data_IF_232283392206
#
_entry.id   IF_232283392206
#
_cell.length_a   1.000
_cell.length_b   1.000
_cell.length_c   1.000
_cell.angle_alpha   90.00
_cell.angle_beta   90.00
_cell.angle_gamma   90.00
#
_symmetry.space_group_name_H-M   'P 1'
#
loop_
_entity.id
_entity.type
_entity.pdbx_description
1 polymer ?
#
# COMPACT_ATOMS: atom_id res chain seq x y z
N UNK A 1 -9.74 -17.21 11.23
CA UNK A 1 -8.33 -17.19 11.20
C UNK A 1 -7.90 -16.90 10.04
N UNK A 2 -8.99 -16.81 8.91
CA UNK A 2 -8.46 -15.85 7.79
C UNK A 2 -8.84 -14.55 8.05
N UNK A 3 -9.85 -13.70 9.26
CA UNK A 3 -9.62 -12.26 9.49
C UNK A 3 -8.58 -12.01 10.19
N UNK A 4 -8.02 -12.95 10.39
CA UNK A 4 -6.69 -12.43 10.95
C UNK A 4 -5.78 -11.96 10.26
N UNK A 5 -5.59 -12.39 9.40
CA UNK A 5 -4.91 -12.35 7.93
C UNK A 5 -5.28 -11.27 7.04
N UNK A 6 -6.48 -11.26 7.08
CA UNK A 6 -7.21 -10.25 6.37
C UNK A 6 -6.78 -8.39 6.94
N UNK A 7 -6.80 -8.68 8.41
CA UNK A 7 -6.26 -7.23 9.17
C UNK A 7 -5.15 -7.38 9.12
N UNK A 8 -3.97 -7.97 9.50
CA UNK A 8 -2.55 -7.86 9.29
C UNK A 8 -2.47 -7.93 8.02
N UNK A 9 -2.69 -8.11 6.90
CA UNK A 9 -2.17 -7.67 5.35
C UNK A 9 -2.69 -6.33 5.25
N UNK A 10 -3.74 -6.34 5.57
CA UNK A 10 -4.38 -4.90 5.36
C UNK A 10 -3.55 -3.76 6.25
N UNK A 11 -3.21 -3.89 7.27
CA UNK A 11 -2.80 -2.78 7.75
C UNK A 11 -1.28 -2.64 7.27
N UNK A 12 -0.32 -3.80 7.12
CA UNK A 12 0.90 -4.17 6.40
C UNK A 12 0.99 -3.02 5.17
N UNK A 13 -0.40 -3.08 4.08
CA UNK A 13 -0.35 -2.48 3.04
C UNK A 13 -0.56 -0.95 3.83
N UNK A 14 -1.54 -0.75 4.22
CA UNK A 14 -1.29 1.02 4.89
C UNK A 14 -0.14 1.19 5.46
N UNK A 15 0.79 0.82 6.23
CA UNK A 15 1.94 0.94 6.92
C UNK A 15 2.74 1.52 5.50
N UNK A 16 2.92 0.84 4.36
CA UNK A 16 3.61 0.40 3.25
C UNK A 16 3.03 2.08 2.45
N UNK A 17 1.76 2.31 2.45
CA UNK A 17 1.74 3.50 1.76
C UNK A 17 2.37 4.73 2.57
N UNK A 18 1.99 4.42 3.69
CA UNK A 18 2.67 5.68 4.43
C UNK A 18 4.08 6.09 4.44
N UNK A 19 4.92 4.60 4.37
CA UNK A 19 6.30 5.24 3.72
C UNK A 19 6.45 5.66 2.42
N UNK A 20 5.59 5.02 1.43
CA UNK A 20 5.78 5.41 0.25
C UNK A 20 5.80 6.99 0.11
N UNK A 21 4.62 7.31 0.80
CA UNK A 21 4.07 8.96 1.18
C UNK A 21 5.46 9.68 2.12
N UNK A 22 5.94 9.35 2.91
CA UNK A 22 7.26 9.72 3.56
C UNK A 22 8.69 10.08 2.71
N UNK A 23 8.69 8.95 1.66
CA UNK A 23 9.93 8.96 0.79
C UNK A 23 9.50 10.33 -0.17
N UNK A 24 8.14 10.02 -0.46
CA UNK A 24 8.00 11.28 -1.69
C UNK A 24 8.24 12.53 -0.86
N UNK A 25 7.51 12.86 -0.21
CA UNK A 25 7.76 14.21 1.21
C UNK A 25 9.32 14.51 1.04
N UNK A 26 10.02 12.96 1.63
CA UNK A 26 11.41 13.51 1.68
C UNK A 26 12.09 14.33 -0.07
N UNK A 27 11.83 13.09 -0.80
CA UNK A 27 12.53 13.55 -1.99
C UNK A 27 11.75 15.11 -2.77
N UNK A 28 10.81 15.56 -2.55
CA UNK A 28 10.24 16.64 -2.93
C UNK A 28 11.05 17.54 -2.01
N UNK A 29 10.91 17.74 -0.60
CA UNK A 29 11.48 18.48 0.17
C UNK A 29 13.54 18.72 -0.76
N UNK A 30 14.06 17.66 -0.74
CA UNK A 30 15.52 17.38 -1.84
C UNK A 30 15.28 18.30 -2.75
N UNK A 31 14.29 18.04 -3.60
CA UNK A 31 14.38 18.31 -5.03
C UNK A 31 14.42 20.01 -4.74
N UNK A 32 13.57 20.44 -3.85
CA UNK A 32 12.84 22.07 -3.75
C UNK A 32 14.42 22.85 -3.11
N UNK A 33 14.69 22.13 -1.91
CA UNK A 33 16.18 22.74 -1.71
C UNK A 33 17.29 22.41 -2.31
N UNK A 34 16.92 21.95 -3.80
CA UNK A 34 18.33 21.63 -4.49
C UNK A 34 19.28 20.90 -4.08
N UNK A 35 19.20 20.09 -3.48
CA UNK A 35 19.77 18.96 -3.07
C UNK A 35 19.76 17.49 -3.99
N UNK A 36 18.84 17.62 -5.08
CA UNK A 36 18.64 16.50 -5.94
C UNK A 36 18.06 17.41 -7.15
N UNK A 37 18.64 17.09 -8.54
CA UNK A 37 17.85 17.54 -9.65
C UNK A 37 16.47 16.13 -9.51
N UNK A 38 15.84 17.00 -10.18
CA UNK A 38 14.44 16.24 -10.41
C UNK A 38 13.03 17.16 -10.47
N UNK A 39 12.23 16.03 -11.12
CA UNK A 39 10.68 16.83 -10.69
C UNK A 39 9.93 16.39 -9.56
N UNK A 40 9.85 17.98 -9.03
CA UNK A 40 9.20 17.99 -7.32
C UNK A 40 8.08 17.16 -7.08
N UNK A 41 7.34 17.05 -8.37
CA UNK A 41 6.02 16.58 -8.25
C UNK A 41 5.28 15.66 -8.93
N UNK A 42 6.03 14.43 -9.35
CA UNK A 42 6.02 13.02 -9.71
C UNK A 42 4.88 12.70 -8.46
N UNK A 43 3.87 12.24 -9.39
CA UNK A 43 2.72 12.19 -8.26
C UNK A 43 2.96 10.62 -7.49
N UNK A 44 2.49 10.09 -6.50
CA UNK A 44 2.84 8.99 -5.62
C UNK A 44 2.30 7.76 -6.16
N UNK A 45 1.13 7.55 -7.69
CA UNK A 45 1.46 6.48 -8.25
C UNK A 45 2.14 6.34 -9.30
N UNK A 46 3.00 7.65 -10.09
CA UNK A 46 3.63 7.12 -10.21
C UNK A 46 4.99 6.98 -10.24
N UNK A 47 5.51 6.85 -9.04
CA UNK A 47 6.44 5.87 -8.20
C UNK A 47 5.92 4.59 -8.04
N UNK A 48 7.21 3.43 -8.89
CA UNK A 48 6.99 2.29 -9.11
C UNK A 48 6.70 1.22 -7.31
N UNK A 49 7.11 2.25 -6.48
CA UNK A 49 7.03 2.08 -5.39
C UNK A 49 5.62 1.70 -4.87
N UNK A 50 4.20 2.47 -5.37
CA UNK A 50 3.16 1.82 -4.92
C UNK A 50 2.47 0.98 -5.45
N UNK A 51 3.15 -0.36 -6.18
CA UNK A 51 2.79 -1.77 -6.72
C UNK A 51 2.85 -2.26 -5.65
N UNK A 52 3.91 -1.97 -4.64
CA UNK A 52 4.04 -3.34 -3.21
C UNK A 52 2.83 -2.92 -2.14
N UNK A 53 2.42 -1.87 -1.82
CA UNK A 53 1.21 -1.75 -0.95
C UNK A 53 -0.33 -2.19 -2.02
N UNK A 54 -0.50 -1.72 -3.33
CA UNK A 54 -1.21 -2.37 -3.99
C UNK A 54 -1.57 -3.99 -4.10
N UNK A 55 -0.03 -4.47 -4.24
CA UNK A 55 -0.45 -5.92 -3.98
C UNK A 55 -0.73 -6.73 -2.53
N UNK A 56 -0.04 -6.10 -1.79
CA UNK A 56 -0.77 -5.96 -0.08
C UNK A 56 -2.22 -6.10 0.44
N UNK A 57 -2.48 -5.06 -0.11
CA UNK A 57 -3.85 -4.87 -0.45
C UNK A 57 -5.17 -6.07 -1.23
N UNK A 58 -4.30 -6.20 -2.45
CA UNK A 58 -4.79 -7.56 -3.00
C UNK A 58 -5.08 -8.86 -2.44
N UNK A 59 -4.02 -8.97 -1.52
CA UNK A 59 -4.10 -10.19 -0.96
C UNK A 59 -4.92 -10.05 0.47
N UNK A 60 -5.06 -8.91 0.98
CA UNK A 60 -5.93 -8.62 1.97
C UNK A 60 -6.96 -9.13 1.49
N UNK A 61 -8.02 -8.72 0.60
CA UNK A 61 -8.84 -8.51 -0.50
C UNK A 61 -9.62 -10.22 -0.74
N UNK A 62 -8.54 -10.89 -0.84
CA UNK A 62 -8.26 -12.06 -0.86
C UNK A 62 -9.01 -13.06 0.01
N UNK A 63 -8.06 -12.62 1.17
CA UNK A 63 -8.69 -13.22 2.45
C UNK A 63 -10.11 -12.62 3.29
N UNK A 64 -9.98 -11.81 2.77
CA UNK A 64 -11.50 -11.10 2.86
C UNK A 64 -12.16 -12.01 2.43
N UNK A 65 -12.65 -12.35 0.93
CA UNK A 65 -13.32 -13.30 0.24
C UNK A 65 -13.33 -14.76 0.67
N UNK A 66 -12.30 -15.27 1.72
CA UNK A 66 -12.24 -16.43 2.05
C UNK A 66 -12.81 -16.66 3.06
N UNK A 67 -12.84 -15.59 4.24
CA UNK A 67 -13.60 -16.02 5.35
C UNK A 67 -15.01 -15.39 4.84
N UNK A 68 -15.55 -14.29 3.83
CA UNK A 68 -16.89 -14.68 3.91
C UNK A 68 -17.58 -15.94 2.92
N UNK A 69 -16.59 -16.49 2.46
CA UNK A 69 -16.69 -17.44 1.16
C UNK A 69 -16.70 -19.05 2.90
N UNK A 70 -16.21 -18.66 3.67
CA UNK A 70 -16.32 -19.70 4.74
C UNK A 70 -17.43 -19.80 5.28
N UNK A 71 -18.26 -18.47 5.68
CA UNK A 71 -19.63 -17.72 6.12
C UNK A 71 -20.58 -18.74 5.10
N UNK A 72 -20.73 -18.19 4.36
CA UNK A 72 -21.51 -18.92 2.89
C UNK A 72 -21.05 -20.23 2.49
N UNK A 73 -21.60 -21.30 3.97
CA UNK A 73 -21.42 -22.75 3.30
C UNK A 73 -22.30 -22.33 2.27
N UNK A 74 -22.01 -23.25 1.07
CA UNK A 74 -23.09 -23.35 -0.39
C UNK A 74 -23.94 -24.79 0.47
N UNK A 75 -25.55 -24.25 0.97
CA UNK A 75 -26.07 -25.18 1.45
C UNK A 75 -26.27 -26.23 0.20
#
# INVERSE_FOLDING_TARGET
MYFKYFYVSGIIGLILVFVVQVINFIKKVAIQGGLLDGDAYQGVFNTGLMAIPIIFFCISFVFLMLYVYKDLKIQ
#
